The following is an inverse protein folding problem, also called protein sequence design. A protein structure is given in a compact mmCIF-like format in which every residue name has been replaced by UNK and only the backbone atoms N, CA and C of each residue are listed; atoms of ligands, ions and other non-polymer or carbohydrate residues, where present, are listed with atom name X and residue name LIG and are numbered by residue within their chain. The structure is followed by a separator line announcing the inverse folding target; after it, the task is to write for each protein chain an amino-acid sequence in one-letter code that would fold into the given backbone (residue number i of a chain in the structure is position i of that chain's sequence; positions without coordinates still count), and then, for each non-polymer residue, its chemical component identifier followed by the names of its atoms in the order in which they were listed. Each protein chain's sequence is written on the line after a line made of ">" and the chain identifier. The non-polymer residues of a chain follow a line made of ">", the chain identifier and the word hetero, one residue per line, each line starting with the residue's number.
data_IF_544815320022
#
_entry.id   IF_544815320022
#
_cell.length_a   1.000
_cell.length_b   1.000
_cell.length_c   1.000
_cell.angle_alpha   90.00
_cell.angle_beta   90.00
_cell.angle_gamma   90.00
#
_symmetry.space_group_name_H-M   'P 1'
#
loop_
_entity.id
_entity.type
_entity.pdbx_description
1 polymer ?
#
# COMPACT_ATOMS: atom_id res chain seq x y z
N UNK A 1 -32.42 -4.13 -6.88
CA UNK A 1 -31.42 -3.61 -5.44
C UNK A 1 -30.52 -3.87 -5.44
N UNK A 2 -29.76 -4.88 -6.48
CA UNK A 2 -28.87 -5.19 -5.63
C UNK A 2 -27.00 -4.29 -6.47
N UNK A 3 -27.08 -3.89 -7.02
CA UNK A 3 -26.08 -3.18 -8.06
C UNK A 3 -25.46 -1.88 -7.12
N UNK A 4 -26.29 -0.76 -7.00
CA UNK A 4 -26.14 0.38 -6.33
C UNK A 4 -25.62 -0.07 -4.51
N UNK A 5 -26.63 -0.93 -3.80
CA UNK A 5 -26.00 -1.14 -2.79
C UNK A 5 -24.53 -2.24 -2.22
N UNK A 6 -24.25 -2.52 -3.61
CA UNK A 6 -22.76 -3.04 -3.71
C UNK A 6 -21.55 -2.64 -4.03
N UNK A 7 -21.93 -1.76 -4.82
CA UNK A 7 -21.10 -0.33 -5.21
C UNK A 7 -21.33 0.55 -3.98
N UNK A 8 -22.13 0.88 -3.34
CA UNK A 8 -21.87 1.33 -2.37
C UNK A 8 -20.91 0.75 -0.66
N UNK A 9 -21.52 -0.11 -0.86
CA UNK A 9 -20.13 -0.90 0.45
C UNK A 9 -18.73 -0.82 -0.46
N UNK A 10 -18.41 -1.84 -1.12
CA UNK A 10 -17.71 -2.11 -2.01
C UNK A 10 -16.54 -0.23 -2.22
N UNK A 11 -17.46 0.80 -2.40
CA UNK A 11 -16.58 2.39 -2.35
C UNK A 11 -16.51 2.77 -1.04
N UNK A 12 -17.04 2.10 -0.07
CA UNK A 12 -16.74 2.82 1.32
C UNK A 12 -15.65 1.86 2.12
N UNK A 13 -16.31 0.44 1.47
CA UNK A 13 -14.80 -0.49 1.81
C UNK A 13 -13.50 -0.09 1.83
N UNK A 14 -13.09 0.13 0.18
CA UNK A 14 -12.16 0.51 -0.67
C UNK A 14 -11.01 1.97 -0.21
N UNK A 15 -12.58 2.95 0.45
CA UNK A 15 -11.94 4.02 0.75
C UNK A 15 -11.42 4.50 2.19
N UNK A 16 -12.15 3.32 2.97
CA UNK A 16 -11.95 2.89 4.24
C UNK A 16 -10.21 1.98 4.32
N UNK A 17 -9.49 1.61 3.32
CA UNK A 17 -8.77 1.13 3.13
C UNK A 17 -7.81 1.73 2.73
N UNK A 18 -8.00 2.83 2.19
CA UNK A 18 -7.13 3.43 0.88
C UNK A 18 -6.07 5.09 1.89
N UNK A 19 -7.02 4.64 2.78
CA UNK A 19 -6.57 6.14 4.10
C UNK A 19 -5.21 5.36 4.59
N UNK A 20 -4.87 4.07 5.85
CA UNK A 20 -4.22 3.92 6.26
C UNK A 20 -3.58 3.49 5.42
N UNK A 21 -3.37 2.89 4.29
CA UNK A 21 -2.14 2.73 2.90
C UNK A 21 -1.72 3.62 2.46
N UNK A 22 -2.78 4.91 2.14
CA UNK A 22 -1.73 5.75 1.55
C UNK A 22 -1.30 7.09 2.12
N UNK A 23 -1.36 7.07 3.94
CA UNK A 23 -0.70 7.33 5.09
C UNK A 23 0.67 6.40 4.88
N UNK A 24 0.66 5.26 4.92
CA UNK A 24 2.05 4.18 5.25
C UNK A 24 2.70 4.74 3.85
N UNK A 25 1.93 4.52 2.79
CA UNK A 25 3.13 4.73 1.09
C UNK A 25 3.76 6.16 1.05
N UNK A 26 3.17 7.48 2.07
CA UNK A 26 3.78 8.39 2.04
C UNK A 26 4.81 8.25 2.62
N UNK A 27 4.99 7.75 3.83
CA UNK A 27 6.27 7.56 4.77
C UNK A 27 7.39 6.72 3.80
N UNK A 28 6.80 5.78 3.22
CA UNK A 28 7.66 4.80 2.74
C UNK A 28 8.36 6.25 1.35
N UNK A 29 7.60 6.73 0.41
CA UNK A 29 8.45 8.10 -0.43
C UNK A 29 8.78 9.05 0.76
N UNK A 30 9.14 8.90 1.57
CA UNK A 30 9.91 10.01 2.30
C UNK A 30 8.92 11.35 2.52
N UNK A 31 7.69 11.35 2.32
CA UNK A 31 7.05 12.54 1.88
C UNK A 31 6.12 12.59 3.32
N UNK A 32 5.70 13.84 3.39
CA UNK A 32 4.46 14.18 4.67
C UNK A 32 3.61 13.38 3.99
N UNK A 33 2.42 12.57 5.18
CA UNK A 33 1.67 11.61 5.05
C UNK A 33 0.47 12.07 4.24
N UNK A 34 0.37 13.82 4.27
CA UNK A 34 -1.17 14.36 3.42
C UNK A 34 -0.85 14.36 1.85
N UNK A 35 0.57 13.56 1.54
CA UNK A 35 0.76 13.87 0.06
C UNK A 35 0.04 12.20 -0.76
N UNK A 36 -0.29 11.41 0.41
CA UNK A 36 -0.35 9.88 -0.09
C UNK A 36 -2.09 10.25 0.05
N UNK A 37 -2.76 10.80 0.53
CA UNK A 37 -4.14 11.24 0.76
C UNK A 37 -4.60 12.26 -0.72
N UNK A 38 -3.77 13.02 -1.02
CA UNK A 38 -4.16 13.97 -1.95
C UNK A 38 -3.64 13.43 -3.31
N UNK A 39 -2.69 12.31 -3.23
CA UNK A 39 -2.85 11.10 -4.68
C UNK A 39 -3.79 10.12 -4.77
N UNK A 40 -4.11 9.97 -3.51
CA UNK A 40 -5.28 8.36 -3.57
C UNK A 40 -6.87 9.26 -3.91
N UNK A 41 -7.11 10.89 -3.66
CA UNK A 41 -8.44 11.10 -3.67
C UNK A 41 -8.07 12.02 -4.99
N UNK A 42 -6.85 12.43 -5.46
CA UNK A 42 -7.11 13.07 -6.89
C UNK A 42 -6.81 12.03 -8.19
N UNK A 43 -6.31 11.19 -7.45
CA UNK A 43 -6.39 10.08 -8.65
C UNK A 43 -7.72 9.28 -9.07
N UNK A 44 -8.37 8.74 -7.92
CA UNK A 44 -9.58 8.61 -7.95
C UNK A 44 -10.54 9.64 -8.37
N UNK A 45 -10.51 10.56 -8.47
CA UNK A 45 -11.27 11.87 -8.87
C UNK A 45 -11.13 12.21 -10.19
N UNK A 46 -10.45 11.99 -10.85
CA UNK A 46 -9.79 11.93 -12.24
C UNK A 46 -10.24 10.87 -12.93
N UNK A 47 -9.95 9.45 -12.38
CA UNK A 47 -10.54 8.41 -13.09
C UNK A 47 -12.50 8.19 -13.31
N UNK A 48 -13.03 9.21 -12.32
CA UNK A 48 -14.20 9.33 -12.46
C UNK A 48 -15.11 9.46 -14.13
N UNK A 49 -14.15 10.95 -14.63
CA UNK A 49 -14.01 10.97 -15.52
C UNK A 49 -13.88 10.64 -17.10
N UNK A 50 -12.29 10.16 -16.83
CA UNK A 50 -11.45 9.34 -18.27
C UNK A 50 -11.23 8.19 -17.49
N UNK A 51 -11.93 7.46 -16.98
CA UNK A 51 -11.87 6.00 -16.61
C UNK A 51 -12.56 5.07 -18.11
N UNK A 52 -12.34 4.24 -18.59
CA UNK A 52 -12.54 3.12 -19.11
C UNK A 52 -13.21 2.06 -18.84
N UNK A 53 -12.60 1.37 -17.34
CA UNK A 53 -13.06 -0.27 -16.87
C UNK A 53 -13.70 0.69 -15.36
N UNK A 54 -14.58 -0.27 -15.04
CA UNK A 54 -15.40 -0.51 -14.02
C UNK A 54 -15.09 -0.83 -12.97
N UNK A 55 -14.01 -1.50 -12.97
CA UNK A 55 -13.29 -3.01 -11.87
C UNK A 55 -12.14 -2.04 -11.40
N UNK A 56 -11.12 -0.77 -11.61
CA UNK A 56 -10.19 -0.13 -11.14
C UNK A 56 -10.18 0.36 -9.91
N UNK A 57 -9.53 -0.07 -9.07
CA UNK A 57 -9.06 1.01 -7.51
C UNK A 57 -7.99 1.61 -8.45
N UNK A 58 -8.08 2.75 -8.22
CA UNK A 58 -6.78 3.70 -8.29
C UNK A 58 -6.45 4.44 -6.63
N UNK A 59 -4.53 4.65 -6.59
CA UNK A 59 -4.57 4.99 -5.53
C UNK A 59 -3.16 5.45 -5.29
N UNK A 60 -2.14 5.32 -4.35
CA UNK A 60 -0.66 4.42 -4.43
C UNK A 60 -0.32 3.84 -3.94
N UNK A 61 0.92 3.35 -4.82
CA UNK A 61 0.76 1.56 -4.72
C UNK A 61 2.48 1.50 -4.25
N UNK A 62 2.78 0.40 -3.21
CA UNK A 62 4.13 1.01 -2.82
C UNK A 62 5.41 1.18 -3.57
N UNK A 63 5.64 0.53 -4.85
CA UNK A 63 6.30 0.69 -5.70
C UNK A 63 6.50 1.87 -5.89
N UNK A 64 5.62 2.51 -6.44
CA UNK A 64 5.46 4.08 -6.72
C UNK A 64 5.96 4.80 -5.72
N UNK A 65 5.64 4.56 -4.23
CA UNK A 65 6.08 5.46 -3.30
C UNK A 65 7.75 5.24 -3.59
N UNK A 66 8.21 3.56 -3.21
CA UNK A 66 9.82 3.78 -3.86
C UNK A 66 10.34 4.28 -4.51
N UNK A 67 9.79 4.10 -5.82
CA UNK A 67 10.60 4.65 -6.88
C UNK A 67 10.72 6.66 -6.88
N UNK A 68 9.38 6.97 -5.93
CA UNK A 68 9.42 8.25 -6.06
C UNK A 68 10.52 8.64 -4.67
N UNK A 69 10.50 7.50 -4.13
CA UNK A 69 11.58 7.87 -2.73
C UNK A 69 12.91 7.85 -3.25
N UNK A 70 13.76 7.48 -4.15
CA UNK A 70 14.63 6.88 -4.73
C UNK A 70 14.85 8.29 -5.82
N UNK A 71 14.21 8.40 -6.73
CA UNK A 71 14.25 9.27 -7.48
C UNK A 71 13.15 11.04 -7.31
N UNK A 72 12.99 11.06 -6.83
CA UNK A 72 12.35 12.27 -6.01
C UNK A 72 12.65 12.74 -4.85
N UNK A 73 12.79 12.32 -3.57
CA UNK A 73 12.58 12.45 -2.52
C UNK A 73 14.18 12.66 -1.71
N UNK A 74 15.17 11.41 -2.31
CA UNK A 74 16.17 11.80 -1.71
C UNK A 74 17.18 12.27 -2.05
N UNK A 75 16.92 12.77 -3.28
CA UNK A 75 18.15 14.49 -4.29
C UNK A 75 17.17 15.50 -3.50
N UNK A 76 16.24 15.57 -3.00
CA UNK A 76 15.52 16.59 -2.23
C UNK A 76 15.91 17.24 -0.91
N UNK A 77 16.09 18.69 -0.76
CA UNK A 77 16.21 19.10 0.71
C UNK A 77 15.55 18.07 2.12
N UNK A 78 16.18 18.20 3.25
CA UNK A 78 15.41 17.52 4.15
C UNK A 78 14.84 19.03 4.88
N UNK A 79 13.77 18.94 5.16
CA UNK A 79 12.76 19.79 5.72
C UNK A 79 13.22 20.02 7.62
N UNK A 80 13.00 20.87 8.14
CA UNK A 80 13.22 20.56 9.44
C UNK A 80 12.29 20.18 10.49
N UNK A 81 11.55 19.21 9.84
CA UNK A 81 10.16 18.05 10.29
C UNK A 81 10.95 16.55 10.24
N UNK A 82 12.20 16.38 9.37
CA UNK A 82 12.86 15.41 9.07
C UNK A 82 12.38 14.74 8.06
N UNK A 83 11.12 14.85 7.09
CA UNK A 83 10.77 15.05 5.83
C UNK A 83 11.35 15.84 5.00
N UNK A 84 11.44 14.89 3.45
CA UNK A 84 11.74 15.47 2.21
C UNK A 84 10.62 16.85 1.82
N UNK A 85 11.70 17.63 0.97
CA UNK A 85 10.61 18.84 0.72
C UNK A 85 9.82 17.92 -0.83
N UNK A 86 8.38 18.00 -1.10
CA UNK A 86 7.47 17.26 -2.13
C UNK A 86 7.55 17.63 -3.31
N UNK A 87 8.45 19.02 -3.44
CA UNK A 87 8.46 19.89 -4.67
C UNK A 87 9.17 19.08 -5.45
N UNK A 88 9.82 17.95 -5.65
CA UNK A 88 10.44 17.33 -6.83
C UNK A 88 9.81 16.43 -6.89
N UNK A 89 9.23 15.54 -5.95
CA UNK A 89 8.11 14.18 -6.10
C UNK A 89 6.88 15.28 -6.78
N UNK A 90 6.55 16.27 -6.70
CA UNK A 90 5.78 16.73 -7.67
C UNK A 90 5.98 16.74 -9.21
N UNK A 91 7.48 17.63 -9.49
CA UNK A 91 7.90 17.83 -10.59
C UNK A 91 7.88 16.40 -11.42
N UNK A 92 8.62 15.29 -10.31
CA UNK A 92 8.44 13.81 -11.55
C UNK A 92 7.73 13.48 -11.87
N UNK A 93 6.39 13.48 -10.94
CA UNK A 93 5.05 12.76 -10.80
C UNK A 93 4.69 13.77 -12.36
N UNK A 94 4.41 15.25 -12.12
CA UNK A 94 4.38 16.38 -13.49
C UNK A 94 5.10 15.51 -15.02
N UNK A 95 6.40 15.30 -14.74
CA UNK A 95 7.10 14.68 -15.82
C UNK A 95 6.18 13.25 -16.80
N UNK A 96 6.09 12.36 -15.13
CA UNK A 96 5.82 11.12 -15.85
C UNK A 96 4.40 11.21 -16.08
N UNK A 97 3.33 11.73 -15.89
CA UNK A 97 1.98 12.40 -16.35
C UNK A 97 2.29 12.87 -17.88
N UNK A 98 3.02 13.48 -17.96
CA UNK A 98 3.43 13.80 -19.47
C UNK A 98 3.72 13.12 -20.72
N UNK A 99 5.05 12.19 -19.99
CA UNK A 99 5.21 10.73 -20.62
C UNK A 99 4.14 10.08 -20.69
N UNK A 100 3.47 9.88 -19.76
CA UNK A 100 2.19 8.77 -19.92
C UNK A 100 1.19 9.40 -20.77
N UNK A 101 1.04 10.65 -20.96
CA UNK A 101 -0.14 11.02 -21.82
C UNK A 101 0.58 10.81 -23.74
N UNK A 102 1.60 11.57 -23.71
CA UNK A 102 2.10 11.85 -25.00
C UNK A 102 2.50 9.60 -25.14
N UNK A 103 2.75 8.75 -24.66
CA UNK A 103 2.65 7.63 -24.71
C UNK A 103 1.06 7.19 -25.18
N UNK A 104 -0.05 7.67 -24.61
CA UNK A 104 -0.89 7.53 -24.77
C UNK A 104 -1.77 8.00 -25.99
N UNK A 105 -1.52 9.08 -26.67
CA UNK A 105 -1.79 9.83 -27.72
C UNK A 105 -0.86 9.13 -29.01
N UNK A 106 0.32 8.13 -28.71
CA UNK A 106 0.69 7.74 -30.04
C UNK A 106 0.51 6.46 -29.75
N UNK A 107 -0.60 6.11 -28.63
CA UNK A 107 -0.88 4.40 -28.81
C UNK A 107 0.08 3.38 -28.63
N UNK A 108 1.33 3.83 -28.11
CA UNK A 108 2.44 2.95 -27.29
C UNK A 108 2.11 1.88 -26.43
N UNK A 109 0.28 1.78 -25.91
CA UNK A 109 -0.18 0.93 -25.00
C UNK A 109 0.37 -0.73 -25.62
N UNK A 110 0.66 -0.84 -26.95
CA UNK A 110 1.09 -1.59 -27.22
C UNK A 110 2.36 -2.70 -27.10
N UNK A 111 3.06 -1.44 -26.50
CA UNK A 111 4.41 -2.09 -26.10
C UNK A 111 4.28 -2.75 -25.09
N UNK A 112 3.26 -2.65 -23.89
CA UNK A 112 3.56 -3.06 -22.52
C UNK A 112 2.97 -4.16 -22.70
N UNK A 113 2.29 -4.43 -23.65
CA UNK A 113 2.43 -6.24 -24.29
C UNK A 113 3.36 -7.01 -24.31
N UNK A 114 4.28 -6.46 -24.78
CA UNK A 114 5.65 -6.56 -24.85
C UNK A 114 6.56 -6.89 -23.41
N UNK A 115 5.75 -6.74 -22.58
CA UNK A 115 6.64 -6.98 -20.74
C UNK A 115 6.24 -8.25 -21.08
N UNK A 116 7.76 -8.83 -20.94
CA UNK A 116 6.90 -10.45 -20.66
C UNK A 116 6.80 -10.45 -19.23
N UNK A 117 5.61 -11.83 -18.82
CA UNK A 117 5.52 -11.91 -17.06
C UNK A 117 6.33 -12.34 -16.35
N UNK A 118 7.50 -13.16 -16.76
CA UNK A 118 8.50 -13.18 -16.25
C UNK A 118 9.58 -12.12 -15.62
N UNK A 119 9.57 -10.76 -16.19
CA UNK A 119 9.86 -9.75 -16.09
C UNK A 119 9.13 -8.74 -15.05
N UNK A 120 7.66 -8.68 -14.87
CA UNK A 120 7.07 -8.17 -13.96
C UNK A 120 7.03 -9.09 -12.82
N UNK A 121 6.73 -10.69 -13.13
CA UNK A 121 7.23 -10.99 -11.66
C UNK A 121 8.58 -10.72 -10.85
N UNK A 122 9.85 -10.62 -11.55
CA UNK A 122 10.70 -10.62 -10.81
C UNK A 122 10.75 -9.27 -10.41
N UNK A 123 10.63 -8.24 -11.25
CA UNK A 123 10.58 -6.65 -10.72
C UNK A 123 9.58 -6.73 -9.40
N UNK A 124 8.63 -7.27 -9.24
CA UNK A 124 7.34 -7.31 -8.33
C UNK A 124 7.72 -7.21 -7.07
N UNK A 125 8.80 -9.15 -7.27
CA UNK A 125 8.76 -10.16 -6.23
C UNK A 125 10.75 -9.11 -5.56
N UNK A 126 11.46 -8.41 -6.40
CA UNK A 126 12.37 -7.66 -5.86
C UNK A 126 11.75 -6.53 -5.32
N UNK A 127 11.19 -5.82 -5.35
CA UNK A 127 10.43 -5.00 -5.05
C UNK A 127 9.63 -5.04 -3.71
N UNK A 128 8.56 -6.61 -3.28
CA UNK A 128 8.47 -6.36 -2.25
C UNK A 128 9.52 -6.60 -0.94
N UNK A 129 10.35 -7.91 -1.76
CA UNK A 129 12.08 -7.93 -0.70
C UNK A 129 12.42 -6.33 -0.27
N UNK A 130 12.81 -5.62 -0.97
CA UNK A 130 12.59 -4.30 -0.77
C UNK A 130 12.01 -3.52 0.34
N UNK A 131 10.48 -3.34 0.04
CA UNK A 131 9.65 -2.92 0.89
C UNK A 131 9.59 -3.42 2.39
N UNK A 132 9.66 -5.61 2.41
CA UNK A 132 9.46 -5.73 3.44
C UNK A 132 10.86 -5.73 4.29
N UNK A 133 12.37 -5.54 3.82
CA UNK A 133 13.61 -4.98 4.50
C UNK A 133 13.18 -3.61 4.80
N UNK A 134 12.44 -3.02 3.86
CA UNK A 134 12.55 -1.17 4.28
C UNK A 134 11.69 -1.01 5.88
N UNK A 135 10.31 -2.33 5.80
CA UNK A 135 9.80 -2.68 7.14
C UNK A 135 10.54 -3.10 8.60
N UNK A 136 11.51 -3.85 8.33
CA UNK A 136 12.15 -4.06 9.36
C UNK A 136 12.99 -2.97 10.37
N UNK A 137 13.59 -2.11 9.66
CA UNK A 137 14.04 -0.88 10.63
C UNK A 137 12.45 -0.37 11.36
N UNK A 138 11.62 -0.20 10.82
CA UNK A 138 10.17 0.78 11.20
C UNK A 138 9.94 -0.54 12.57
N UNK A 139 10.07 -1.09 12.75
CA UNK A 139 9.74 -2.71 13.88
C UNK A 139 10.99 -2.37 14.66
N UNK A 140 12.23 -2.36 14.12
CA UNK A 140 13.22 -2.35 15.52
C UNK A 140 13.43 -0.84 16.00
N UNK A 141 12.81 0.33 15.33
CA UNK A 141 12.80 1.55 16.00
C UNK A 141 13.72 2.07 15.61
N UNK A 142 14.42 1.57 14.68
CA UNK A 142 15.72 2.22 14.26
C UNK A 142 15.91 3.45 13.45
N UNK A 143 16.23 4.59 13.81
CA UNK A 143 16.77 5.85 13.03
C UNK A 143 17.72 6.12 12.44
N UNK A 144 17.71 6.90 11.08
CA UNK A 144 18.66 7.21 10.70
C UNK A 144 19.19 6.00 9.33
N UNK A 145 18.42 5.60 9.22
CA UNK A 145 19.08 3.90 8.30
C UNK A 145 18.53 4.52 6.85
N UNK A 146 19.91 4.50 5.77
CA UNK A 146 19.95 4.97 4.84
C UNK A 146 18.79 4.20 3.58
N UNK A 147 18.60 4.78 2.34
CA UNK A 147 17.08 4.47 1.60
C UNK A 147 17.72 3.07 0.83
N UNK A 148 18.98 3.42 0.42
CA UNK A 148 19.90 2.33 -0.37
C UNK A 148 19.85 0.80 0.03
N UNK A 149 19.34 -0.29 -0.94
CA UNK A 149 18.98 -1.54 -0.27
C UNK A 149 20.34 -1.77 0.33
N UNK A 150 21.60 -1.83 -0.22
CA UNK A 150 23.04 -2.75 0.48
C UNK A 150 23.07 -1.92 1.84
N UNK A 151 22.97 -0.74 1.71
CA UNK A 151 23.74 0.47 3.18
C UNK A 151 22.58 -0.29 4.42
N UNK A 152 20.89 -0.09 3.38
CA UNK A 152 19.97 -0.68 4.44
C UNK A 152 19.91 -2.25 5.60
N UNK A 153 20.51 -2.70 4.54
CA UNK A 153 20.52 -4.40 5.08
C UNK A 153 21.89 -4.16 5.94
N UNK A 154 23.24 -4.03 5.62
CA UNK A 154 24.34 -3.46 6.98
C UNK A 154 23.80 -2.52 7.57
N UNK A 155 23.43 -1.46 8.11
CA UNK A 155 22.70 -0.68 8.52
C UNK A 155 22.48 -1.33 9.57
N UNK A 156 21.03 -1.38 8.86
CA UNK A 156 20.08 -2.39 9.70
C UNK A 156 21.26 -3.64 11.15
N UNK A 157 21.45 -4.42 10.35
CA UNK A 157 22.13 -5.51 10.74
C UNK A 157 23.49 -5.23 11.91
N UNK A 158 23.87 -4.05 11.39
CA UNK A 158 25.11 -3.64 12.66
C UNK A 158 24.36 -2.86 13.81
N UNK A 159 23.15 -2.00 13.10
CA UNK A 159 22.45 -1.81 14.81
C UNK A 159 21.31 -2.19 15.64
N UNK A 160 21.00 -3.75 14.94
CA UNK A 160 20.77 -4.60 16.06
C UNK A 160 20.73 -4.62 17.36
N UNK A 161 21.64 -4.16 17.89
CA UNK A 161 21.96 -3.55 19.31
C UNK A 161 21.44 -2.34 20.00
N UNK A 162 21.17 -1.51 18.97
CA UNK A 162 20.23 0.20 19.39
C UNK A 162 18.71 -0.21 19.73
N UNK A 163 18.30 -1.23 19.48
CA UNK A 163 16.86 -1.75 19.07
C UNK A 163 16.03 -0.78 20.12
N UNK A 164 15.14 -0.59 20.29
CA UNK A 164 14.04 0.04 21.02
C UNK A 164 13.47 -1.18 21.69
N UNK A 165 13.09 -1.71 22.56
CA UNK A 165 12.30 -2.66 22.72
C UNK A 165 10.60 -2.62 23.07
N UNK A 166 10.31 -1.32 23.21
CA UNK A 166 9.16 -1.12 23.07
C UNK A 166 8.49 -0.80 21.44
N UNK A 167 8.95 -0.43 20.88
CA UNK A 167 8.85 -0.60 19.21
C UNK A 167 8.35 -1.27 18.91
N UNK A 168 9.78 -2.69 19.68
CA UNK A 168 9.59 -4.19 18.76
C UNK A 168 8.69 -4.56 19.50
N UNK A 169 7.99 -5.00 20.49
CA UNK A 169 7.36 -5.67 21.29
C UNK A 169 5.52 -5.05 20.47
N UNK A 170 5.88 -3.48 19.90
CA UNK A 170 4.50 -2.85 19.54
C UNK A 170 4.39 -3.44 17.99
N UNK A 171 5.29 -3.45 17.49
CA UNK A 171 5.47 -3.90 15.76
C UNK A 171 5.30 -5.46 15.70
N UNK A 172 5.95 -6.08 16.99
CA UNK A 172 5.33 -7.49 16.87
C UNK A 172 3.83 -8.34 17.31
N UNK A 173 3.22 -7.41 18.32
CA UNK A 173 1.80 -7.88 18.83
C UNK A 173 1.44 -7.43 17.64
N UNK A 174 1.48 -6.03 17.02
CA UNK A 174 0.52 -5.94 15.57
C UNK A 174 0.52 -7.08 14.74
N UNK A 175 1.75 -7.03 14.17
CA UNK A 175 1.99 -8.36 13.19
C UNK A 175 1.23 -9.34 13.52
N UNK A 176 1.13 -9.87 14.78
CA UNK A 176 0.53 -11.31 15.22
C UNK A 176 -0.46 -10.72 14.99
N UNK A 177 -1.43 -10.34 15.78
CA UNK A 177 -2.67 -9.45 15.46
C UNK A 177 -2.96 -9.47 14.01
N UNK A 178 -2.25 -8.70 13.14
CA UNK A 178 -2.31 -9.16 11.62
C UNK A 178 -3.08 -10.33 10.88
N UNK A 179 -1.64 -11.05 11.35
CA UNK A 179 -1.48 -12.51 11.29
C UNK A 179 -2.68 -13.26 11.73
N UNK A 180 -2.71 -13.23 12.50
CA UNK A 180 -3.87 -13.96 13.53
C UNK A 180 -5.35 -13.80 12.79
N UNK A 181 -5.94 -12.32 12.62
CA UNK A 181 -7.35 -11.94 12.06
C UNK A 181 -7.03 -12.59 10.88
N UNK A 182 -6.21 -12.52 9.84
CA UNK A 182 -5.91 -13.02 8.48
C UNK A 182 -6.14 -15.10 8.55
N UNK A 183 -5.68 -15.35 9.78
CA UNK A 183 -5.37 -16.98 9.48
C UNK A 183 -7.38 -17.16 10.71
N UNK A 184 -7.98 -16.24 11.08
CA UNK A 184 -9.31 -16.85 11.48
C UNK A 184 -10.45 -16.38 10.16
N UNK A 185 -10.25 -15.52 9.08
CA UNK A 185 -10.53 -15.43 7.91
C UNK A 185 -10.73 -16.77 6.86
N UNK A 186 -9.57 -17.68 6.93
CA UNK A 186 -9.45 -18.64 6.16
C UNK A 186 -9.95 -19.91 6.64
N UNK A 187 -10.20 -19.68 8.07
CA UNK A 187 -11.10 -20.78 8.50
C UNK A 187 -12.34 -20.55 7.61
N UNK A 188 -12.82 -21.56 6.80
CA UNK A 188 -14.11 -21.59 6.31
C UNK A 188 -14.96 -22.87 7.05
N UNK A 189 -15.85 -21.96 8.02
CA UNK A 189 -16.83 -22.78 8.40
C UNK A 189 -17.80 -23.74 7.82
N UNK A 190 -17.75 -25.06 8.21
CA UNK A 190 -18.48 -25.69 7.84
C UNK A 190 -20.11 -25.79 7.76
N UNK A 191 -21.26 -25.45 7.52
CA UNK A 191 -22.52 -25.18 7.93
C UNK A 191 -23.28 -26.96 7.91
N UNK A 192 -23.75 -27.28 8.77
CA UNK A 192 -24.43 -28.16 8.39
C UNK A 192 -25.67 -27.42 8.55
N UNK A 193 -26.26 -28.32 6.79
CA UNK A 193 -27.70 -27.50 6.61
C UNK A 193 -28.70 -27.90 7.64
N UNK A 194 -28.76 -28.94 8.74
CA UNK A 194 -29.95 -29.06 9.69
C UNK A 194 -30.11 -28.24 10.91
N UNK A 195 -29.03 -27.11 10.61
CA UNK A 195 -29.97 -26.41 12.13
C UNK A 195 -29.16 -24.94 11.72
N UNK A 196 -30.27 -24.21 12.51
CA UNK A 196 -30.22 -22.70 12.32
C UNK A 196 -29.21 -22.63 13.18
N UNK A 197 -28.15 -21.73 12.77
CA UNK A 197 -27.02 -21.11 13.63
C UNK A 197 -27.45 -20.32 14.84
N UNK A 198 -26.87 -20.48 15.75
CA UNK A 198 -26.90 -19.91 17.07
C UNK A 198 -26.81 -18.28 16.94
N UNK A 199 -27.71 -17.51 17.72
CA UNK A 199 -27.81 -16.50 17.62
C UNK A 199 -25.80 -15.55 17.55
N UNK A 200 -25.31 -16.14 18.87
CA UNK A 200 -24.05 -15.61 18.66
C UNK A 200 -22.97 -15.80 17.40
N UNK A 201 -23.50 -17.35 16.72
CA UNK A 201 -22.38 -17.32 15.51
C UNK A 201 -22.98 -16.54 14.26
N UNK A 202 -24.02 -16.28 14.29
CA UNK A 202 -24.47 -15.30 13.45
C UNK A 202 -24.02 -13.84 13.61
N UNK A 203 -24.02 -12.98 14.74
CA UNK A 203 -23.55 -12.01 15.16
C UNK A 203 -21.71 -11.64 15.11
N UNK A 204 -21.16 -13.35 15.54
CA UNK A 204 -19.69 -13.30 15.50
C UNK A 204 -19.04 -13.49 13.84
N UNK A 205 -20.08 -14.05 12.96
CA UNK A 205 -19.92 -14.18 11.06
C UNK A 205 -20.28 -12.50 10.80
N UNK A 206 -21.10 -11.74 11.28
CA UNK A 206 -20.88 -10.44 10.91
C UNK A 206 -20.01 -9.78 11.72
N UNK A 207 -19.72 -9.98 13.04
CA UNK A 207 -18.01 -9.14 13.11
C UNK A 207 -17.08 -9.42 12.66
N UNK A 208 -16.65 -10.62 11.84
CA UNK A 208 -15.74 -11.35 11.12
C UNK A 208 -15.76 -11.04 9.73
N UNK A 209 -17.11 -10.57 9.50
CA UNK A 209 -17.27 -10.32 8.53
C UNK A 209 -16.97 -8.98 8.17
N UNK A 210 -17.74 -8.07 9.01
CA UNK A 210 -17.39 -6.53 9.23
C UNK A 210 -16.10 -6.43 9.02
N UNK A 211 -15.17 -6.92 9.63
CA UNK A 211 -13.34 -7.13 10.24
C UNK A 211 -13.14 -7.73 8.98
N UNK A 212 -13.66 -8.38 8.31
CA UNK A 212 -12.92 -9.12 6.95
C UNK A 212 -13.08 -8.68 6.03
N UNK A 213 -13.69 -6.88 6.06
CA UNK A 213 -14.04 -6.50 4.50
C UNK A 213 -12.73 -6.00 3.49
N UNK A 214 -11.45 -6.09 4.01
CA UNK A 214 -10.72 -5.47 3.11
C UNK A 214 -9.94 -6.57 2.23
N UNK A 215 -10.83 -7.76 1.65
CA UNK A 215 -10.13 -8.03 0.85
C UNK A 215 -11.05 -9.48 -0.27
N UNK A 216 -12.14 -8.85 -0.42
CA UNK A 216 -13.32 -9.22 -1.58
C UNK A 216 -13.90 -8.05 -2.54
N UNK A 217 -13.28 -7.44 -2.70
CA UNK A 217 -13.18 -5.96 -4.29
C UNK A 217 -12.45 -6.63 -4.90
#
# INVERSE_FOLDING_TARGET
>A
FGAFQADLIAGLTVGLTVIPQGLAYAQVANLPPQYGLYSAFMGCFVYVFLGTSKDITLGPTAIMSLMTATFGTDLAPTLPSGEKDPTMAIVLTLISGVIELAMGILKLGILVNFISFPVISAFTSAAAITIALGQVKNILGLKNIPNEFLDMVYETCAKIPQTKVWDLTMGLVSLVIVILMRYLRTIKWKDNPDVPPSVPKIIFRKCLWLIGIGGKC
#
